data_IF_999906495434
#
_entry.id   IF_999906495434
#
_cell.length_a   1.000
_cell.length_b   1.000
_cell.length_c   1.000
_cell.angle_alpha   90.00
_cell.angle_beta   90.00
_cell.angle_gamma   90.00
#
_symmetry.space_group_name_H-M   'P 1'
#
loop_
_entity.id
_entity.type
_entity.pdbx_description
1 polymer ?
#
# COMPACT_ATOMS: atom_id res chain seq x y z
N UNK A 1 -10.51 -23.31 -9.53
CA UNK A 1 -10.51 -21.67 -9.64
C UNK A 1 -12.08 -21.30 -11.10
N UNK A 2 -13.02 -20.92 -10.08
CA UNK A 2 -14.39 -20.61 -11.08
C UNK A 2 -13.70 -18.94 -11.59
N UNK A 3 -13.05 -18.99 -13.03
CA UNK A 3 -12.94 -18.17 -13.37
C UNK A 3 -13.94 -16.53 -13.37
N UNK A 4 -14.71 -17.00 -13.83
CA UNK A 4 -15.62 -15.74 -14.42
C UNK A 4 -16.65 -14.53 -13.36
N UNK A 5 -16.42 -14.59 -12.38
CA UNK A 5 -16.96 -13.76 -11.22
C UNK A 5 -15.97 -12.99 -10.87
N UNK A 6 -14.51 -13.04 -11.09
CA UNK A 6 -13.46 -11.99 -11.13
C UNK A 6 -13.42 -10.54 -11.92
N UNK A 7 -14.00 -11.02 -13.11
CA UNK A 7 -13.68 -10.07 -13.98
C UNK A 7 -14.36 -8.91 -14.16
N UNK A 8 -15.39 -9.21 -13.79
CA UNK A 8 -16.24 -7.75 -13.58
C UNK A 8 -15.96 -7.06 -12.24
N UNK A 9 -15.15 -7.37 -11.35
CA UNK A 9 -15.12 -6.53 -10.40
C UNK A 9 -14.01 -5.74 -11.06
N UNK A 10 -13.09 -6.47 -11.77
CA UNK A 10 -11.89 -5.83 -11.93
C UNK A 10 -12.36 -4.52 -12.78
N UNK A 11 -13.30 -4.81 -13.79
CA UNK A 11 -14.13 -3.84 -15.29
C UNK A 11 -14.62 -3.07 -13.99
N UNK A 12 -15.22 -2.89 -13.22
CA UNK A 12 -15.79 -1.90 -12.23
C UNK A 12 -15.02 -1.21 -12.04
N UNK A 13 -13.80 -1.69 -10.87
CA UNK A 13 -12.69 -0.53 -10.82
C UNK A 13 -11.84 -0.08 -11.88
N UNK A 14 -11.80 -0.17 -13.02
CA UNK A 14 -11.41 -0.05 -14.13
C UNK A 14 -12.15 1.33 -14.62
N UNK A 15 -13.73 1.38 -14.40
CA UNK A 15 -14.59 1.81 -14.45
C UNK A 15 -14.62 3.27 -13.76
N UNK A 16 -14.28 3.15 -12.30
CA UNK A 16 -14.34 4.09 -11.59
C UNK A 16 -13.32 4.87 -11.62
N UNK A 17 -11.48 4.16 -12.09
CA UNK A 17 -10.74 4.79 -12.30
C UNK A 17 -10.60 5.69 -13.74
N UNK A 18 -11.14 5.27 -14.83
CA UNK A 18 -11.60 5.41 -16.38
C UNK A 18 -11.09 6.95 -16.51
N UNK A 19 -11.00 8.00 -15.71
CA UNK A 19 -10.64 9.27 -16.58
C UNK A 19 -8.79 9.32 -16.49
N UNK A 20 -8.49 8.71 -15.65
CA UNK A 20 -6.96 8.83 -15.38
C UNK A 20 -6.32 7.86 -16.08
N UNK A 21 -7.07 6.95 -16.36
CA UNK A 21 -6.63 5.83 -17.35
C UNK A 21 -6.37 6.47 -19.19
N UNK A 22 -7.59 7.29 -19.37
CA UNK A 22 -8.02 8.15 -20.71
C UNK A 22 -7.10 9.36 -20.37
N UNK A 23 -6.66 10.46 -19.62
CA UNK A 23 -6.06 11.41 -19.29
C UNK A 23 -4.82 11.09 -18.34
N UNK A 24 -3.97 10.24 -18.07
CA UNK A 24 -3.03 9.96 -17.26
C UNK A 24 -2.03 11.18 -16.82
N UNK A 25 -1.74 12.29 -18.04
CA UNK A 25 -0.57 13.11 -17.68
C UNK A 25 -1.14 14.42 -16.90
N UNK A 26 -2.72 14.55 -16.98
CA UNK A 26 -3.19 15.54 -15.91
C UNK A 26 -3.88 14.98 -14.35
N UNK A 27 -2.56 13.73 -14.29
CA UNK A 27 -2.84 13.32 -13.05
C UNK A 27 -1.55 14.01 -12.46
N UNK A 28 -1.82 15.54 -11.50
CA UNK A 28 -1.57 16.17 -10.08
C UNK A 28 0.27 16.17 -10.04
N UNK A 29 0.53 17.26 -8.90
CA UNK A 29 1.57 17.96 -9.00
C UNK A 29 3.01 17.09 -8.56
N UNK A 30 2.84 16.11 -8.69
CA UNK A 30 4.45 15.04 -8.46
C UNK A 30 4.84 14.45 -9.37
N UNK A 31 3.79 14.34 -10.35
CA UNK A 31 4.23 13.65 -11.87
C UNK A 31 4.26 14.28 -13.12
N UNK A 32 5.42 14.93 -13.13
CA UNK A 32 5.63 15.47 -14.83
C UNK A 32 5.49 15.03 -15.71
N UNK A 33 5.17 15.62 -16.50
CA UNK A 33 4.76 14.86 -18.22
C UNK A 33 6.25 14.88 -18.99
N UNK A 34 6.74 13.58 -19.04
CA UNK A 34 7.78 13.50 -19.85
C UNK A 34 7.76 13.22 -21.44
N UNK A 35 8.36 14.22 -22.18
CA UNK A 35 8.66 13.98 -23.76
C UNK A 35 9.74 12.96 -23.85
N UNK A 36 9.33 12.27 -25.04
CA UNK A 36 10.69 11.36 -25.79
C UNK A 36 12.19 11.38 -25.05
N UNK A 37 12.44 12.37 -25.93
CA UNK A 37 14.09 13.40 -25.69
C UNK A 37 14.26 12.74 -23.97
N UNK A 38 13.42 13.46 -23.30
CA UNK A 38 13.96 13.29 -21.78
C UNK A 38 13.68 11.82 -21.39
N UNK A 39 13.01 10.68 -22.20
CA UNK A 39 13.03 9.83 -21.26
C UNK A 39 13.93 9.01 -21.85
N UNK A 40 14.49 9.32 -23.35
CA UNK A 40 15.80 8.28 -23.47
C UNK A 40 17.12 9.17 -22.78
N UNK A 41 16.94 9.97 -22.50
CA UNK A 41 18.40 10.66 -21.18
C UNK A 41 18.30 9.52 -20.51
N UNK A 42 17.04 9.23 -19.75
CA UNK A 42 17.58 8.57 -18.48
C UNK A 42 17.76 6.82 -19.28
N UNK A 43 18.00 7.02 -20.14
CA UNK A 43 18.69 5.47 -20.64
C UNK A 43 20.51 5.41 -20.36
N UNK A 44 20.59 6.19 -19.36
CA UNK A 44 21.81 6.22 -18.76
C UNK A 44 22.24 5.28 -17.24
N UNK A 45 23.55 5.10 -16.81
CA UNK A 45 23.92 4.80 -15.60
C UNK A 45 23.27 5.92 -14.48
N UNK A 46 22.39 5.43 -13.62
CA UNK A 46 22.08 6.00 -11.96
C UNK A 46 23.14 7.20 -12.48
N UNK A 47 22.64 8.08 -12.13
CA UNK A 47 23.54 9.54 -11.65
C UNK A 47 22.65 10.16 -10.70
N UNK A 48 23.99 10.72 -9.45
CA UNK A 48 23.60 11.52 -8.53
C UNK A 48 23.34 12.78 -8.56
N UNK A 49 23.28 13.49 -9.78
CA UNK A 49 22.93 14.30 -10.07
C UNK A 49 21.80 14.50 -11.51
N UNK A 50 21.16 14.91 -10.87
CA UNK A 50 19.94 15.11 -12.44
C UNK A 50 19.38 16.24 -12.38
N UNK A 51 19.25 16.74 -13.90
CA UNK A 51 18.28 18.08 -14.13
C UNK A 51 17.06 17.41 -14.13
N UNK A 52 16.75 16.64 -14.04
CA UNK A 52 15.34 16.41 -13.58
C UNK A 52 14.65 16.14 -12.45
N UNK A 53 13.98 16.89 -11.66
CA UNK A 53 13.56 17.03 -10.57
C UNK A 53 12.65 18.61 -10.36
N UNK A 54 11.91 18.46 -9.12
CA UNK A 54 10.94 19.55 -8.50
C UNK A 54 11.36 21.03 -9.28
N UNK A 55 12.86 21.15 -9.23
CA UNK A 55 12.91 22.59 -9.51
C UNK A 55 13.37 22.71 -10.84
N UNK A 56 13.77 21.86 -11.67
CA UNK A 56 14.20 22.28 -12.93
C UNK A 56 15.90 22.45 -13.71
N UNK A 57 16.22 23.34 -12.41
CA UNK A 57 17.68 23.45 -12.41
C UNK A 57 19.09 22.54 -12.05
N UNK A 58 18.61 21.26 -11.60
CA UNK A 58 19.03 20.17 -11.25
C UNK A 58 19.57 20.09 -9.80
N UNK A 59 19.86 19.21 -9.06
CA UNK A 59 19.32 18.26 -7.67
C UNK A 59 19.68 16.97 -7.71
N UNK A 60 20.42 16.91 -6.91
CA UNK A 60 21.13 15.61 -5.90
C UNK A 60 20.06 14.63 -5.89
N UNK A 61 19.76 13.80 -6.83
CA UNK A 61 18.92 12.35 -6.74
C UNK A 61 19.06 11.01 -5.76
N UNK A 62 20.07 11.56 -4.78
CA UNK A 62 20.56 10.56 -3.79
C UNK A 62 19.59 9.72 -3.21
N UNK A 63 18.30 10.83 -2.99
CA UNK A 63 17.51 9.85 -2.49
C UNK A 63 16.29 9.19 -3.12
N UNK A 64 16.53 8.89 -4.16
CA UNK A 64 15.47 7.96 -5.35
C UNK A 64 16.21 7.25 -6.35
N UNK A 65 17.50 7.08 -6.29
CA UNK A 65 18.50 6.12 -7.19
C UNK A 65 18.12 4.98 -6.90
N UNK A 66 17.38 4.08 -5.72
CA UNK A 66 16.74 2.97 -6.12
C UNK A 66 15.54 2.36 -7.31
N UNK A 67 14.95 3.70 -7.57
CA UNK A 67 13.98 3.88 -8.39
C UNK A 67 14.58 4.06 -10.19
N UNK A 68 15.66 3.64 -10.05
CA UNK A 68 16.34 4.09 -11.41
C UNK A 68 15.73 2.87 -12.76
N UNK A 69 15.57 1.87 -11.66
CA UNK A 69 15.20 0.58 -12.85
C UNK A 69 13.59 0.87 -13.28
N UNK A 70 13.05 1.75 -12.75
CA UNK A 70 11.55 2.16 -13.07
C UNK A 70 12.07 3.04 -14.30
N UNK A 71 12.67 3.80 -13.87
CA UNK A 71 13.15 4.73 -14.90
C UNK A 71 13.40 4.57 -16.36
N UNK A 72 14.51 3.42 -16.00
CA UNK A 72 14.85 2.38 -17.38
C UNK A 72 13.49 1.96 -18.47
N UNK A 73 12.53 1.07 -17.26
CA UNK A 73 11.76 0.94 -17.71
C UNK A 73 11.09 1.34 -18.85
N UNK A 74 10.38 2.91 -18.15
CA UNK A 74 9.53 3.58 -19.24
C UNK A 74 10.46 4.21 -19.96
N UNK A 75 11.73 4.53 -19.83
CA UNK A 75 12.45 5.07 -21.18
C UNK A 75 12.77 3.80 -22.29
N UNK A 76 12.48 2.43 -21.89
CA UNK A 76 12.98 1.51 -23.18
C UNK A 76 11.49 1.48 -24.03
N UNK A 77 10.57 1.66 -23.19
CA UNK A 77 9.39 2.09 -23.80
C UNK A 77 8.83 2.90 -24.75
N UNK A 78 9.34 4.24 -24.80
CA UNK A 78 9.59 5.44 -25.11
C UNK A 78 10.76 5.06 -26.35
N UNK A 79 12.07 4.31 -26.57
CA UNK A 79 12.94 3.93 -27.21
C UNK A 79 12.05 3.41 -28.64
N UNK A 80 11.00 1.66 -28.34
CA UNK A 80 10.80 1.38 -29.27
C UNK A 80 9.05 2.20 -29.84
N UNK A 81 8.65 3.76 -29.20
CA UNK A 81 7.69 4.11 -29.74
C UNK A 81 6.28 4.60 -28.91
N UNK A 82 6.58 4.04 -28.35
CA UNK A 82 5.24 4.09 -27.05
C UNK A 82 5.69 4.85 -26.19
N UNK A 83 4.20 6.37 -26.38
CA UNK A 83 4.02 7.62 -26.16
C UNK A 83 4.31 7.37 -24.27
N UNK A 84 4.59 8.57 -23.59
CA UNK A 84 4.48 8.89 -22.30
C UNK A 84 2.75 8.26 -21.57
N UNK A 85 2.54 8.88 -22.12
CA UNK A 85 0.89 8.89 -21.52
C UNK A 85 0.23 7.33 -21.95
N UNK A 86 0.49 6.36 -22.80
CA UNK A 86 0.04 5.27 -23.20
C UNK A 86 1.10 4.78 -21.99
N UNK A 87 2.20 5.05 -22.08
CA UNK A 87 2.89 4.08 -20.67
C UNK A 87 2.38 4.59 -19.52
N UNK A 88 2.19 5.65 -18.78
CA UNK A 88 1.46 5.50 -17.94
C UNK A 88 0.01 4.96 -17.79
N UNK A 89 -0.72 5.04 -18.26
CA UNK A 89 -2.09 4.07 -18.59
C UNK A 89 -1.98 2.89 -18.39
N UNK A 90 -0.88 2.20 -18.96
CA UNK A 90 -0.72 0.95 -19.24
C UNK A 90 -0.09 -0.05 -17.95
N UNK A 91 1.04 0.88 -17.93
CA UNK A 91 1.82 0.54 -17.20
C UNK A 91 2.21 0.84 -15.85
N UNK A 92 1.92 2.03 -15.87
CA UNK A 92 1.72 2.76 -14.46
C UNK A 92 0.19 1.90 -13.97
N UNK A 93 -0.58 3.56 -13.88
CA UNK A 93 -1.99 2.77 -13.44
C UNK A 93 -2.60 1.75 -13.86
N UNK A 94 -2.71 1.74 -14.64
CA UNK A 94 -2.65 0.22 -15.17
C UNK A 94 -2.50 -1.19 -14.16
N UNK A 95 -1.54 -1.18 -13.99
CA UNK A 95 -0.75 -2.23 -13.20
C UNK A 95 -0.74 -2.23 -12.00
N UNK A 96 -1.14 -0.79 -11.03
CA UNK A 96 -1.76 -0.65 -9.93
C UNK A 96 -2.80 -1.16 -9.71
N UNK A 97 -3.57 -0.56 -10.43
CA UNK A 97 -5.31 -1.03 -10.46
C UNK A 97 -5.30 -2.84 -10.33
N UNK A 98 -4.68 -3.05 -11.22
CA UNK A 98 -4.81 -4.96 -11.67
C UNK A 98 -4.28 -5.39 -10.06
N UNK A 99 -2.44 -5.18 -10.28
CA UNK A 99 -2.11 -5.36 -8.97
C UNK A 99 -2.99 -5.04 -7.72
N UNK A 100 -3.44 -4.04 -7.42
CA UNK A 100 -4.18 -4.35 -6.05
C UNK A 100 -5.17 -4.94 -6.04
N UNK A 101 -5.73 -4.85 -6.96
CA UNK A 101 -7.41 -6.31 -6.92
C UNK A 101 -6.71 -7.77 -7.01
N UNK A 102 -5.11 -7.96 -7.72
CA UNK A 102 -4.73 -9.43 -7.65
C UNK A 102 -4.22 -9.20 -6.42
N UNK A 103 -3.17 -9.31 -5.95
CA UNK A 103 -2.73 -8.90 -4.55
C UNK A 103 -3.50 -9.12 -3.32
N UNK A 104 -4.52 -8.25 -3.26
CA UNK A 104 -5.53 -8.56 -1.98
C UNK A 104 -6.53 -9.48 -2.41
N UNK A 105 -6.46 -9.78 -3.66
CA UNK A 105 -6.87 -10.97 -3.77
C UNK A 105 -6.75 -12.84 -3.25
N UNK A 106 -5.68 -12.18 -3.51
CA UNK A 106 -4.64 -13.63 -2.71
C UNK A 106 -4.47 -13.81 -1.34
N UNK A 107 -4.40 -12.71 -1.09
CA UNK A 107 -4.25 -12.72 0.33
C UNK A 107 -5.58 -13.09 1.60
N UNK A 108 -6.80 -12.49 0.79
CA UNK A 108 -7.65 -12.46 0.86
C UNK A 108 -8.42 -14.40 1.21
N UNK A 109 -8.12 -14.87 -0.30
CA UNK A 109 -7.92 -16.43 -0.51
C UNK A 109 -7.34 -17.23 0.04
N UNK A 110 -6.04 -16.99 0.77
CA UNK A 110 -5.09 -17.26 2.06
C UNK A 110 -6.43 -17.94 2.92
N UNK A 111 -7.32 -16.78 3.37
CA UNK A 111 -7.92 -16.79 4.87
C UNK A 111 -8.87 -17.13 4.48
N UNK A 112 -9.28 -17.98 3.29
CA UNK A 112 -10.56 -18.53 2.91
C UNK A 112 -11.78 -17.88 2.93
N UNK A 113 -11.68 -16.22 2.33
CA UNK A 113 -12.77 -15.03 2.62
C UNK A 113 -13.11 -15.46 0.86
N UNK A 114 -14.30 -15.86 0.84
CA UNK A 114 -14.37 -15.62 -1.19
C UNK A 114 -16.32 -15.37 -1.37
N UNK A 115 -16.52 -15.24 -2.40
CA UNK A 115 -17.23 -14.83 -2.81
C UNK A 115 -17.87 -13.15 -2.22
N UNK A 116 -18.97 -12.81 -2.25
CA UNK A 116 -19.63 -11.33 -2.09
C UNK A 116 -18.65 -10.51 -1.13
N UNK A 117 -18.30 -11.62 -0.19
CA UNK A 117 -17.71 -10.79 0.88
C UNK A 117 -15.99 -10.46 0.41
N UNK A 118 -15.70 -11.46 -0.16
CA UNK A 118 -14.23 -10.80 -1.06
C UNK A 118 -14.08 -9.83 -2.07
N UNK A 119 -15.35 -9.62 -2.68
CA UNK A 119 -15.57 -8.37 -3.51
C UNK A 119 -15.52 -7.41 -2.62
N UNK A 120 -16.35 -7.06 -1.91
CA UNK A 120 -16.62 -6.01 -0.77
C UNK A 120 -15.05 -5.71 -0.01
N UNK A 121 -14.04 -6.84 0.62
CA UNK A 121 -12.71 -6.62 1.30
C UNK A 121 -11.90 -5.80 0.02
N UNK A 122 -12.16 -6.28 -1.51
CA UNK A 122 -11.23 -5.74 -2.68
C UNK A 122 -11.87 -4.64 -2.86
N UNK A 123 -13.16 -4.24 -3.16
CA UNK A 123 -13.72 -2.54 -3.28
C UNK A 123 -13.01 -1.78 -1.90
N UNK A 124 -13.29 -2.10 -0.78
CA UNK A 124 -12.72 -1.52 0.17
C UNK A 124 -11.01 -0.92 0.40
N UNK A 125 -10.07 -2.17 -0.14
CA UNK A 125 -8.51 -2.00 -0.80
C UNK A 125 -8.65 -1.20 -1.62
N UNK A 126 -9.32 -0.89 -2.86
CA UNK A 126 -9.05 -0.02 -3.96
C UNK A 126 -9.85 1.23 -3.89
N UNK A 127 -10.72 1.19 -3.47
CA UNK A 127 -11.08 2.44 -3.36
C UNK A 127 -11.49 3.00 -2.47
N UNK A 128 -10.96 3.24 -1.01
CA UNK A 128 -10.33 3.89 -0.56
C UNK A 128 -10.11 4.94 -0.44
N UNK A 129 -10.24 6.41 0.17
CA UNK A 129 -9.31 7.64 0.01
C UNK A 129 -7.69 7.65 -0.26
N UNK A 130 -6.88 6.66 0.38
CA UNK A 130 -5.87 6.85 0.16
C UNK A 130 -4.96 6.54 -0.88
N UNK A 131 -5.83 5.37 -1.48
CA UNK A 131 -5.50 4.82 -2.82
C UNK A 131 -5.40 5.58 -3.73
N UNK A 132 -6.64 6.06 -3.65
CA UNK A 132 -7.54 7.06 -4.66
C UNK A 132 -6.41 7.89 -4.93
N UNK A 133 -5.87 9.17 -3.60
CA UNK A 133 -5.40 9.98 -3.77
C UNK A 133 -3.66 9.64 -4.09
N UNK A 134 -3.18 8.30 -4.00
CA UNK A 134 -1.96 8.21 -4.51
C UNK A 134 -1.75 8.28 -6.18
N UNK A 135 -2.85 7.89 -6.60
CA UNK A 135 -3.44 8.25 -8.11
C UNK A 135 -3.69 9.75 -8.31
N UNK A 136 -4.57 10.03 -7.80
CA UNK A 136 -4.53 11.35 -7.35
C UNK A 136 -3.70 12.73 -7.87
N UNK A 137 -2.63 12.13 -7.19
CA UNK A 137 -1.71 13.34 -6.59
C UNK A 137 -0.28 12.65 -7.32
N UNK A 138 -0.77 11.60 -8.78
CA UNK A 138 0.35 11.15 -9.04
C UNK A 138 1.81 10.43 -9.08
N UNK A 139 1.97 9.87 -7.43
CA UNK A 139 2.27 9.27 -6.75
C UNK A 139 1.95 7.82 -6.92
N UNK A 140 2.83 7.35 -8.59
CA UNK A 140 2.26 6.33 -8.77
C UNK A 140 3.33 5.01 -8.30
N UNK A 141 4.41 5.23 -7.98
CA UNK A 141 5.23 4.52 -7.15
C UNK A 141 4.83 3.62 -5.86
N UNK A 142 4.24 4.97 -5.10
CA UNK A 142 3.98 4.39 -3.75
C UNK A 142 2.42 3.55 -4.04
N UNK A 143 1.53 4.08 -5.40
CA UNK A 143 0.11 3.44 -5.46
C UNK A 143 0.73 1.85 -6.24
N UNK A 144 1.81 1.67 -6.63
CA UNK A 144 2.13 0.14 -7.22
C UNK A 144 2.54 -0.47 -6.04
N UNK A 145 3.67 0.00 -5.07
CA UNK A 145 4.36 -0.34 -3.95
C UNK A 145 2.87 -0.72 -2.77
N UNK A 146 1.97 -0.50 -3.08
CA UNK A 146 0.47 -0.32 -2.22
C UNK A 146 -0.26 -1.66 -2.78
N UNK A 147 -0.32 -1.56 -3.97
CA UNK A 147 -0.59 -2.92 -4.65
C UNK A 147 -0.03 -3.96 -4.34
N UNK A 148 1.31 -4.22 -4.58
CA UNK A 148 1.93 -4.77 -4.64
C UNK A 148 2.33 -5.74 -2.79
N UNK A 149 2.29 -5.16 -1.95
CA UNK A 149 2.19 -5.03 -0.26
C UNK A 149 1.09 -6.68 -0.04
N UNK A 150 0.37 -6.61 -0.14
CA UNK A 150 -0.22 -7.66 -0.02
C UNK A 150 -0.11 -8.70 -0.61
N UNK A 151 0.75 -8.53 -1.76
CA UNK A 151 0.87 -9.82 -3.01
C UNK A 151 2.27 -10.63 -1.76
N UNK A 152 3.55 -9.31 -1.67
CA UNK A 152 4.47 -10.22 -1.04
C UNK A 152 4.35 -10.90 0.22
N UNK A 153 3.44 -9.82 1.53
CA UNK A 153 2.88 -10.83 2.32
C UNK A 153 2.27 -12.05 2.21
N UNK A 154 1.53 -12.29 1.55
CA UNK A 154 1.04 -13.51 0.45
C UNK A 154 1.86 -14.83 0.35
N UNK A 155 2.61 -14.05 -0.46
CA UNK A 155 4.00 -15.36 -0.39
C UNK A 155 4.85 -15.50 0.01
N UNK A 156 4.73 -14.83 1.00
CA UNK A 156 5.43 -14.80 2.67
C UNK A 156 5.04 -15.96 3.48
N UNK A 157 3.63 -15.83 3.73
CA UNK A 157 2.42 -16.82 4.53
C UNK A 157 2.41 -18.07 3.73
N UNK A 158 2.30 -18.29 2.21
CA UNK A 158 2.74 -19.46 1.55
C UNK A 158 4.08 -20.22 1.75
N UNK A 159 4.73 -19.71 1.85
CA UNK A 159 6.05 -20.33 2.04
C UNK A 159 6.61 -21.01 3.38
N UNK A 160 5.55 -20.61 4.36
CA UNK A 160 5.52 -21.48 5.68
C UNK A 160 4.76 -22.56 5.80
N UNK A 161 3.19 -22.71 5.01
CA UNK A 161 2.51 -23.93 4.91
C UNK A 161 3.04 -24.57 4.00
N UNK A 162 3.50 -24.84 2.78
CA UNK A 162 3.86 -25.88 2.00
C UNK A 162 5.05 -26.23 1.81
N UNK A 163 4.92 -27.62 1.80
CA UNK A 163 6.12 -28.70 1.83
C UNK A 163 7.65 -28.73 0.91
N UNK A 164 7.08 -27.77 -0.51
CA UNK A 164 7.67 -26.57 -1.27
C UNK A 164 7.66 -25.55 -1.09
N UNK A 165 8.77 -25.42 0.09
CA UNK A 165 8.80 -23.87 0.45
C UNK A 165 9.41 -23.20 -0.36
N UNK A 166 10.55 -23.61 -1.49
CA UNK A 166 10.80 -22.71 -2.41
C UNK A 166 10.46 -22.05 -3.75
N UNK A 167 9.44 -22.34 -4.09
CA UNK A 167 8.24 -21.15 -5.22
C UNK A 167 7.62 -20.21 -4.13
N UNK A 168 7.70 -20.57 -3.13
CA UNK A 168 6.80 -19.71 -2.44
C UNK A 168 7.77 -18.65 -2.23
N UNK A 169 8.73 -18.75 -1.76
CA UNK A 169 9.65 -17.88 -0.76
C UNK A 169 10.72 -17.11 -2.35
N UNK A 170 10.90 -17.83 -3.53
CA UNK A 170 11.38 -17.10 -4.28
C UNK A 170 10.28 -15.77 -5.41
N UNK A 171 8.98 -16.39 -5.15
CA UNK A 171 7.79 -15.14 -5.35
C UNK A 171 7.87 -14.12 -4.16
N UNK A 172 8.16 -14.27 -2.98
CA UNK A 172 8.03 -13.59 -1.76
C UNK A 172 9.56 -12.64 -2.32
N UNK A 173 10.55 -13.19 -2.30
CA UNK A 173 12.39 -12.57 -2.69
C UNK A 173 12.06 -11.56 -3.98
N UNK A 174 10.68 -12.11 -5.22
CA UNK A 174 11.07 -11.09 -6.60
C UNK A 174 9.66 -10.23 -5.87
N UNK A 175 8.50 -10.76 -4.89
CA UNK A 175 7.91 -9.24 -4.72
C UNK A 175 8.13 -8.35 -3.78
N UNK A 176 9.18 -8.80 -2.96
CA UNK A 176 10.21 -7.97 -2.28
C UNK A 176 10.87 -6.86 -3.25
N UNK A 177 11.61 -7.41 -3.98
CA UNK A 177 12.86 -6.25 -4.34
C UNK A 177 11.91 -5.79 -5.87
N UNK A 178 10.36 -5.90 -6.12
CA UNK A 178 9.61 -4.71 -6.86
C UNK A 178 9.15 -3.80 -5.71
N UNK A 179 9.00 -4.18 -4.56
CA UNK A 179 8.83 -2.95 -3.95
C UNK A 179 9.86 -2.11 -3.74
N UNK A 180 11.08 -2.81 -3.31
CA UNK A 180 12.14 -1.97 -3.26
C UNK A 180 12.68 -0.87 -4.55
N UNK A 181 11.97 -1.40 -5.84
CA UNK A 181 12.40 -0.75 -6.67
C UNK A 181 11.28 0.58 -7.00
N UNK A 182 10.19 0.29 -6.24
CA UNK A 182 9.06 1.27 -6.55
C UNK A 182 9.27 2.16 -5.38
N UNK A 183 9.39 2.06 -4.13
CA UNK A 183 9.39 2.67 -2.90
C UNK A 183 10.39 1.62 -1.46
N UNK A 184 11.40 1.91 -1.25
CA UNK A 184 12.49 1.14 -0.19
C UNK A 184 11.94 1.14 1.11
N UNK A 185 10.74 2.40 1.32
CA UNK A 185 10.06 2.52 2.77
C UNK A 185 9.01 0.97 2.93
N UNK A 186 8.22 0.94 1.88
CA UNK A 186 7.40 -0.08 1.83
C UNK A 186 7.82 -1.07 2.70
N UNK A 187 9.23 -2.01 2.21
CA UNK A 187 10.07 -2.81 2.54
C UNK A 187 10.06 -3.02 4.21
N UNK A 188 9.74 -1.57 5.00
CA UNK A 188 10.12 -1.36 6.21
C UNK A 188 8.10 -2.00 6.75
N UNK A 189 7.40 -1.66 6.03
CA UNK A 189 6.03 -1.86 6.37
C UNK A 189 5.77 -3.20 5.97
N UNK A 190 5.97 -3.84 5.36
CA UNK A 190 6.34 -5.41 5.22
C UNK A 190 6.94 -6.19 6.30
N UNK A 191 8.26 -5.29 6.46
CA UNK A 191 8.89 -6.08 7.75
C UNK A 191 8.44 -6.19 9.37
N UNK A 192 7.16 -4.92 9.05
CA UNK A 192 6.12 -4.76 10.73
C UNK A 192 4.85 -5.66 10.18
N UNK A 193 4.30 -5.86 9.37
CA UNK A 193 3.74 -7.15 9.08
C UNK A 193 4.13 -8.31 9.11
N UNK A 194 5.65 -8.75 8.95
CA UNK A 194 5.96 -9.78 8.99
C UNK A 194 6.55 -10.75 10.44
N UNK A 195 6.60 -8.98 11.42
CA UNK A 195 6.84 -8.87 13.06
C UNK A 195 5.25 -9.62 13.64
N UNK A 196 4.80 -8.74 13.26
CA UNK A 196 3.37 -8.71 14.03
C UNK A 196 2.52 -10.22 13.49
N UNK A 197 3.07 -10.29 12.80
CA UNK A 197 2.55 -11.79 12.09
C UNK A 197 3.12 -13.07 13.16
N UNK A 198 4.31 -12.95 13.34
CA UNK A 198 5.40 -14.03 13.71
C UNK A 198 4.93 -13.79 15.58
N UNK A 199 5.27 -12.39 15.81
CA UNK A 199 4.62 -12.32 17.52
C UNK A 199 2.81 -12.87 17.56
N UNK A 200 1.98 -12.48 16.84
CA UNK A 200 0.89 -13.71 17.09
C UNK A 200 1.20 -14.86 16.64
N UNK A 201 2.27 -15.35 15.87
CA UNK A 201 2.24 -17.24 16.19
C UNK A 201 2.86 -17.39 17.18
N UNK A 202 3.51 -16.88 17.74
CA UNK A 202 4.75 -17.00 19.24
C UNK A 202 3.02 -16.68 20.29
N UNK A 203 2.20 -16.02 20.73
CA UNK A 203 1.25 -15.49 22.01
C UNK A 203 0.33 -16.57 21.58
N UNK A 204 -0.45 -16.95 20.47
CA UNK A 204 -1.39 -17.70 20.50
C UNK A 204 -1.03 -19.52 20.06
N UNK A 205 0.01 -19.67 19.56
CA UNK A 205 0.56 -21.24 19.83
C UNK A 205 1.46 -20.89 20.92
N UNK A 206 1.29 -21.33 22.07
CA UNK A 206 1.83 -21.67 23.02
C UNK A 206 3.08 -23.08 23.39
N UNK A 207 2.70 -23.29 22.05
CA UNK A 207 4.66 -24.22 22.43
C UNK A 207 5.90 -24.16 21.86
N UNK A 208 6.07 -24.16 23.07
CA UNK A 208 7.73 -23.46 23.02
C UNK A 208 8.56 -24.21 21.81
N UNK A 209 8.79 -25.49 21.13
CA UNK A 209 9.01 -25.97 20.54
C UNK A 209 8.71 -25.16 18.86
N UNK A 210 7.84 -24.44 18.34
CA UNK A 210 7.35 -23.90 17.69
C UNK A 210 8.37 -22.29 17.54
N UNK A 211 8.66 -21.74 18.66
CA UNK A 211 8.98 -20.74 18.95
C UNK A 211 10.81 -20.35 18.14
N UNK A 212 11.60 -21.32 18.77
CA UNK A 212 12.75 -21.42 18.24
C UNK A 212 12.67 -22.05 17.19
N UNK A 213 11.74 -22.85 16.29
CA UNK A 213 11.75 -22.84 14.46
C UNK A 213 11.11 -21.32 13.89
N UNK A 214 10.30 -20.69 14.44
CA UNK A 214 9.85 -19.53 13.51
C UNK A 214 10.93 -18.33 14.07
N UNK A 215 11.57 -18.25 14.44
CA UNK A 215 12.88 -17.15 14.37
C UNK A 215 13.61 -16.98 14.00
N UNK A 216 14.33 -19.06 13.91
CA UNK A 216 15.43 -19.87 12.70
C UNK A 216 14.50 -19.27 11.38
N UNK A 217 13.96 -19.89 10.92
CA UNK A 217 13.28 -19.99 10.03
C UNK A 217 13.14 -18.51 9.85
N UNK A 218 12.55 -17.11 10.20
CA UNK A 218 12.22 -16.02 9.95
C UNK A 218 13.60 -15.37 9.76
N UNK A 219 14.81 -15.13 10.53
CA UNK A 219 16.07 -15.28 10.26
C UNK A 219 16.64 -15.70 9.03
N UNK A 220 16.71 -17.21 8.81
CA UNK A 220 17.16 -17.07 7.43
C UNK A 220 16.52 -16.21 6.39
N UNK A 221 14.94 -16.89 6.00
CA UNK A 221 14.66 -16.05 5.27
C UNK A 221 15.00 -14.33 4.66
N UNK A 222 15.19 -13.21 6.17
CA UNK A 222 15.22 -12.33 6.67
C UNK A 222 17.12 -12.19 5.81
N UNK A 223 17.65 -13.09 6.53
CA UNK A 223 19.63 -12.89 5.83
C UNK A 223 18.84 -13.03 3.99
N UNK A 224 18.50 -14.24 3.92
CA UNK A 224 18.48 -14.25 2.42
C UNK A 224 18.13 -12.94 1.57
N UNK A 225 16.48 -12.36 1.84
CA UNK A 225 16.51 -10.98 1.33
C UNK A 225 17.55 -10.32 1.67
N UNK A 226 18.01 -9.86 2.81
CA UNK A 226 18.83 -9.10 2.91
C UNK A 226 20.41 -8.78 1.97
N UNK A 227 20.75 -10.17 1.39
CA UNK A 227 21.59 -10.61 1.02
C UNK A 227 21.41 -10.08 -0.61
N UNK A 228 19.86 -10.41 -1.14
CA UNK A 228 19.25 -10.36 -2.58
C UNK A 228 19.06 -8.76 -2.93
N UNK A 229 18.69 -8.37 -1.76
CA UNK A 229 18.38 -7.04 -1.24
C UNK A 229 19.77 -6.02 -1.57
N UNK A 230 21.09 -6.28 -1.00
CA UNK A 230 21.96 -5.55 -1.36
C UNK A 230 22.57 -5.87 -2.16
N UNK A 231 22.68 -7.04 -2.73
CA UNK A 231 23.42 -7.28 -4.14
C UNK A 231 22.60 -6.72 -5.41
N UNK A 232 21.49 -6.30 -5.11
CA UNK A 232 20.34 -5.65 -6.14
C UNK A 232 20.68 -4.30 -6.12
N UNK A 233 20.66 -3.04 -5.14
CA UNK A 233 20.78 -2.19 -4.69
C UNK A 233 22.14 -2.19 -4.73
N UNK A 234 23.34 -2.67 -4.87
CA UNK A 234 24.58 -2.21 -5.09
C UNK A 234 24.92 -1.54 -6.12
N UNK A 235 24.19 -1.04 -7.14
CA UNK A 235 24.69 -0.16 -8.58
C UNK A 235 24.54 1.08 -7.74
N UNK A 236 23.35 1.61 -6.67
CA UNK A 236 23.28 3.15 -5.97
C UNK A 236 24.41 3.06 -4.42
N UNK A 237 24.01 2.08 -3.83
CA UNK A 237 24.78 2.01 -2.58
C UNK A 237 26.23 1.77 -2.13
N UNK A 238 26.61 1.00 -3.26
CA UNK A 238 28.64 0.94 -2.78
C UNK A 238 28.98 2.09 -4.07
N UNK A 239 28.87 2.73 -4.83
CA UNK A 239 28.98 4.11 -4.87
C UNK A 239 29.03 5.63 -4.18
N UNK A 240 27.24 5.13 -3.55
CA UNK A 240 27.43 6.62 -2.41
C UNK A 240 28.29 6.22 -1.22
N UNK A 241 28.07 4.87 -1.12
CA UNK A 241 29.63 4.62 0.10
C UNK A 241 30.87 5.23 -0.19
N UNK A 242 31.39 4.59 -1.65
CA UNK A 242 32.92 5.26 -1.47
C UNK A 242 33.35 6.29 -1.73
N UNK A 243 32.31 7.09 -2.30
CA UNK A 243 32.20 8.41 -2.72
C UNK A 243 32.10 9.16 -2.03
N UNK A 244 31.47 9.05 -0.23
CA UNK A 244 31.07 9.60 0.80
C UNK A 244 29.77 10.84 -0.09
N UNK A 245 28.95 9.84 -0.74
CA UNK A 245 28.08 11.17 -1.36
C UNK A 245 27.10 12.36 -0.57
N UNK A 246 26.56 12.94 -1.15
CA UNK A 246 25.69 14.16 -0.37
C UNK A 246 24.85 13.31 0.36
N UNK A 247 25.06 13.18 1.84
CA UNK A 247 24.02 13.01 2.67
C UNK A 247 22.69 12.93 2.33
N UNK A 248 21.61 12.58 2.79
CA UNK A 248 20.66 13.01 2.91
C UNK A 248 20.45 13.88 3.56
N UNK A 249 19.36 15.17 2.85
CA UNK A 249 19.37 16.86 3.20
C UNK A 249 19.00 16.80 4.89
N UNK A 250 19.74 17.55 5.38
CA UNK A 250 20.05 17.75 6.84
C UNK A 250 18.47 17.72 7.40
N UNK A 251 17.29 18.04 7.03
CA UNK A 251 16.12 18.52 7.46
C UNK A 251 15.51 16.54 7.21
N UNK A 252 15.82 15.69 6.79
CA UNK A 252 15.30 14.12 7.03
C UNK A 252 15.32 14.00 8.58
N UNK A 253 16.20 14.41 8.90
CA UNK A 253 16.41 13.54 11.06
C UNK A 253 15.66 14.58 11.39
N UNK A 254 15.37 16.18 11.18
CA UNK A 254 14.71 17.09 11.97
C UNK A 254 13.56 16.66 12.53
N UNK A 255 13.60 16.49 14.15
CA UNK A 255 12.11 16.18 14.98
C UNK A 255 10.96 17.50 14.30
N UNK A 256 11.44 18.56 13.49
CA UNK A 256 10.51 19.46 13.51
C UNK A 256 9.88 18.98 12.21
N UNK A 257 10.24 18.30 11.53
CA UNK A 257 9.31 17.78 10.19
C UNK A 257 8.69 17.07 10.39
N UNK A 258 8.24 16.31 11.39
CA UNK A 258 6.93 15.46 12.17
C UNK A 258 5.75 16.82 12.15
N UNK A 259 6.14 17.66 13.05
CA UNK A 259 5.27 18.38 13.12
C UNK A 259 4.36 19.08 11.85
N UNK A 260 5.49 19.05 10.82
CA UNK A 260 5.25 20.17 9.15
C UNK A 260 4.36 19.00 8.83
N UNK A 261 4.84 17.63 8.81
CA UNK A 261 4.05 16.93 8.07
C UNK A 261 2.75 16.27 8.48
N UNK A 262 2.38 16.44 9.62
CA UNK A 262 1.81 15.73 10.43
C UNK A 262 0.17 16.31 10.13
N UNK A 263 -0.63 15.64 8.98
CA UNK A 263 -1.88 15.88 8.86
C UNK A 263 -2.89 15.09 9.30
N UNK A 264 -3.10 13.98 9.73
CA UNK A 264 -4.16 12.76 10.35
C UNK A 264 -4.25 12.81 11.58
N UNK A 265 -5.49 13.20 12.01
CA UNK A 265 -5.81 12.70 13.09
C UNK A 265 -6.04 11.27 13.43
N UNK A 266 -6.63 11.24 14.69
CA UNK A 266 -6.90 9.66 15.17
C UNK A 266 -8.30 9.16 14.26
N UNK A 267 -8.94 10.71 14.22
CA UNK A 267 -10.29 10.06 13.65
C UNK A 267 -10.04 9.94 12.03
N UNK A 268 -9.11 10.47 11.50
CA UNK A 268 -8.66 10.17 9.94
C UNK A 268 -8.32 9.05 9.88
N UNK A 269 -7.39 8.84 10.77
CA UNK A 269 -7.23 7.37 10.42
C UNK A 269 -7.69 6.26 10.57
N UNK A 270 -8.70 6.38 11.86
CA UNK A 270 -10.14 5.33 12.23
C UNK A 270 -10.78 4.83 10.87
N UNK A 271 -11.11 6.25 10.61
CA UNK A 271 -12.22 6.16 8.86
C UNK A 271 -11.25 6.04 7.94
N UNK A 272 -10.20 5.48 7.66
CA UNK A 272 -9.70 5.18 6.61
C UNK A 272 -10.07 6.37 5.82
N UNK A 273 -9.77 7.53 6.33
CA UNK A 273 -10.29 8.79 5.55
C UNK A 273 -8.60 9.68 5.87
N UNK A 274 -8.54 9.73 3.78
CA UNK A 274 -6.98 10.37 3.99
C UNK A 274 -7.15 12.54 3.90
N UNK A 275 -6.07 12.71 4.65
CA UNK A 275 -6.51 14.08 5.37
C UNK A 275 -6.88 15.58 4.39
N UNK A 276 -6.53 15.51 3.19
CA UNK A 276 -6.21 16.29 1.89
C UNK A 276 -7.53 15.69 0.92
N UNK A 277 -8.66 14.65 1.40
CA UNK A 277 -9.53 14.09 0.72
C UNK A 277 -10.51 15.53 0.36
N UNK A 278 -11.07 15.88 -0.62
CA UNK A 278 -11.19 15.09 -2.13
C UNK A 278 -10.06 15.88 -3.10
N UNK A 279 -9.70 16.38 -2.61
CA UNK A 279 -8.45 17.72 -3.75
C UNK A 279 -7.31 17.73 -3.14
N UNK A 280 -6.32 17.10 -3.19
CA UNK A 280 -4.79 16.43 -3.44
C UNK A 280 -4.25 17.58 -2.90
N UNK A 281 -4.62 18.53 -1.98
CA UNK A 281 -3.71 20.05 -2.02
C UNK A 281 -3.14 19.59 -0.66
N UNK A 282 -1.66 20.04 -0.85
CA UNK A 282 -1.24 20.03 0.16
C UNK A 282 -1.02 20.52 1.11
N UNK A 283 -1.40 20.53 2.64
CA UNK A 283 -1.25 21.26 3.59
C UNK A 283 -2.81 21.52 3.97
N UNK A 284 -3.64 21.40 2.90
CA UNK A 284 -5.15 21.77 3.13
C UNK A 284 -6.02 20.61 3.21
N UNK A 285 -6.15 20.24 4.95
CA UNK A 285 -7.09 19.12 5.65
C UNK A 285 -8.65 19.79 5.80
N UNK A 286 -8.58 18.33 5.38
CA UNK A 286 -10.22 18.38 5.23
C UNK A 286 -10.74 17.17 6.70
N UNK A 287 -12.03 18.04 7.54
CA UNK A 287 -12.73 17.05 8.52
C UNK A 287 -13.19 16.10 8.04
N UNK A 288 -13.01 14.27 8.66
CA UNK A 288 -13.46 13.29 7.85
C UNK A 288 -15.30 13.23 8.22
N UNK A 289 -15.85 12.85 7.30
CA UNK A 289 -17.16 12.82 6.73
C UNK A 289 -17.69 11.68 7.54
N UNK A 290 -19.19 12.00 8.24
CA UNK A 290 -19.72 10.83 9.05
C UNK A 290 -19.85 9.92 8.40
N UNK A 291 -20.47 9.89 7.77
CA UNK A 291 -20.48 8.16 6.46
C UNK A 291 -19.58 7.35 6.19
N UNK A 292 -17.84 7.77 6.70
CA UNK A 292 -16.77 6.73 7.25
C UNK A 292 -17.14 5.91 7.99
N UNK A 293 -17.51 6.72 9.13
CA UNK A 293 -17.73 5.42 10.51
C UNK A 293 -18.38 3.90 9.74
N UNK A 294 -19.31 4.00 8.85
CA UNK A 294 -19.29 2.66 8.42
C UNK A 294 -18.17 1.64 8.24
N UNK A 295 -17.28 2.05 7.70
CA UNK A 295 -15.96 1.19 7.22
C UNK A 295 -15.51 0.84 8.56
N UNK A 296 -15.42 1.60 9.26
CA UNK A 296 -14.51 0.50 10.69
C UNK A 296 -15.42 0.24 11.64
N UNK A 297 -17.04 0.41 11.78
CA UNK A 297 -17.94 -0.43 11.76
C UNK A 297 -17.67 -1.68 11.34
N UNK A 298 -18.12 -1.97 10.43
CA UNK A 298 -18.43 -3.59 9.77
C UNK A 298 -16.72 -4.32 9.88
N UNK A 299 -15.62 -3.36 9.99
CA UNK A 299 -14.24 -3.93 10.14
C UNK A 299 -14.11 -4.28 11.61
N UNK A 300 -14.60 -3.46 13.07
CA UNK A 300 -14.29 -4.44 14.17
C UNK A 300 -15.42 -4.94 14.49
N UNK A 301 -16.87 -4.72 14.14
CA UNK A 301 -17.55 -6.03 13.96
C UNK A 301 -17.06 -7.35 13.92
N UNK A 302 -16.00 -7.60 13.22
CA UNK A 302 -15.78 -8.93 13.20
C UNK A 302 -15.10 -9.73 14.20
N UNK A 303 -14.80 -9.15 15.32
CA UNK A 303 -14.41 -8.97 16.78
C UNK A 303 -15.40 -9.84 17.30
N UNK A 304 -16.76 -9.96 17.20
CA UNK A 304 -18.04 -9.69 17.76
C UNK A 304 -18.49 -11.42 16.47
N UNK A 305 -18.49 -10.91 15.17
CA UNK A 305 -19.25 -12.07 14.50
C UNK A 305 -18.35 -13.22 14.15
N UNK A 306 -17.09 -12.78 14.17
CA UNK A 306 -16.23 -14.26 13.25
C UNK A 306 -15.43 -14.48 14.58
N UNK A 307 -15.29 -15.92 14.60
CA UNK A 307 -15.04 -17.11 15.34
C UNK A 307 -13.66 -16.46 15.82
N UNK A 308 -13.01 -16.78 16.41
CA UNK A 308 -11.41 -16.23 17.04
C UNK A 308 -11.11 -17.07 16.37
N UNK A 309 -10.06 -16.30 15.29
CA UNK A 309 -8.42 -17.38 14.62
C UNK A 309 -7.15 -16.50 14.87
N UNK A 310 -6.09 -17.39 14.63
CA UNK A 310 -5.11 -16.54 14.23
C UNK A 310 -5.13 -14.95 13.55
N UNK A 311 -5.35 -15.46 12.24
CA UNK A 311 -5.68 -14.51 11.33
C UNK A 311 -6.46 -13.29 12.07
N UNK A 312 -7.61 -13.22 12.54
CA UNK A 312 -8.66 -12.36 13.24
C UNK A 312 -7.60 -11.47 13.88
N UNK A 313 -7.09 -12.05 14.93
CA UNK A 313 -6.12 -11.49 16.36
C UNK A 313 -5.22 -10.60 15.48
N UNK A 314 -4.42 -11.06 14.41
CA UNK A 314 -3.27 -10.88 13.63
C UNK A 314 -3.20 -9.31 13.22
N UNK A 315 -4.55 -9.22 12.12
CA UNK A 315 -4.84 -8.54 11.40
C UNK A 315 -5.66 -7.37 12.29
N UNK A 316 -6.78 -7.84 13.52
CA UNK A 316 -6.73 -6.56 14.39
C UNK A 316 -5.54 -6.28 15.22
N UNK A 317 -4.94 -6.47 15.67
CA UNK A 317 -3.26 -6.05 16.24
C UNK A 317 -3.02 -4.96 15.15
N UNK A 318 -2.62 -5.45 14.07
CA UNK A 318 -2.42 -4.74 12.72
C UNK A 318 -2.68 -3.42 12.48
N UNK A 319 -4.31 -3.52 12.66
CA UNK A 319 -4.83 -2.47 12.62
C UNK A 319 -4.86 -1.45 13.17
N UNK A 320 -4.88 -2.17 14.72
CA UNK A 320 -4.72 -0.69 16.01
C UNK A 320 -3.66 -0.45 15.82
N UNK A 321 -2.50 -0.81 15.54
CA UNK A 321 -0.69 -0.53 15.81
C UNK A 321 -0.92 0.83 14.66
N UNK A 322 -1.48 0.11 13.53
CA UNK A 322 -1.64 1.36 11.85
C UNK A 322 -2.34 2.51 11.89
N UNK A 323 -3.42 2.12 12.93
CA UNK A 323 -4.13 3.09 12.99
C UNK A 323 -3.76 4.18 13.90
N UNK A 324 -2.65 3.82 15.24
CA UNK A 324 -1.76 4.48 16.39
C UNK A 324 -1.23 4.87 15.81
N UNK A 325 -0.18 4.64 14.40
CA UNK A 325 1.17 5.27 13.70
C UNK A 325 0.66 6.07 12.83
N UNK A 326 -0.39 6.14 11.98
CA UNK A 326 -1.03 6.81 11.35
C UNK A 326 -0.89 8.21 11.60
N UNK A 327 -2.05 8.36 12.79
CA UNK A 327 -1.71 9.63 13.15
C UNK A 327 -0.51 10.55 13.96
N UNK A 328 0.67 10.01 13.27
CA UNK A 328 1.57 10.89 13.82
C UNK A 328 1.91 10.88 15.24
N UNK A 329 2.63 12.15 15.62
CA UNK A 329 2.59 13.17 16.58
C UNK A 329 1.11 13.99 16.84
N UNK A 330 0.09 13.52 16.39
CA UNK A 330 -1.45 14.33 16.86
C UNK A 330 -1.80 13.68 18.43
N UNK A 331 -2.45 14.08 19.27
CA UNK A 331 -2.67 13.32 20.24
C UNK A 331 -3.77 11.68 19.72
N UNK A 332 -3.73 10.70 20.50
CA UNK A 332 -3.50 10.45 22.07
C UNK A 332 -1.72 9.88 22.00
N UNK A 333 -1.10 10.14 23.03
CA UNK A 333 0.16 9.42 22.95
C UNK A 333 1.34 9.76 22.00
N UNK A 334 1.32 11.26 22.04
CA UNK A 334 2.05 11.63 20.87
C UNK A 334 3.41 11.53 20.96
N UNK A 335 3.88 11.84 22.05
CA UNK A 335 5.77 11.12 22.59
C UNK A 335 5.93 9.81 22.30
N UNK A 336 5.18 8.89 22.14
CA UNK A 336 5.97 7.26 21.09
C UNK A 336 5.76 7.47 19.60
N UNK A 337 5.04 8.17 18.97
CA UNK A 337 5.83 8.42 17.66
C UNK A 337 7.16 9.20 17.62
N UNK A 338 7.49 10.39 18.71
CA UNK A 338 8.53 10.63 18.50
C UNK A 338 9.86 9.91 19.03
N UNK A 339 9.47 8.95 20.22
CA UNK A 339 10.51 8.16 20.54
C UNK A 339 10.68 7.37 19.64
N UNK A 340 10.29 6.81 18.67
CA UNK A 340 10.13 5.55 17.54
C UNK A 340 11.22 6.61 16.56
N UNK A 341 10.66 8.01 16.63
CA UNK A 341 11.48 8.52 14.98
C UNK A 341 12.53 8.41 15.47
N UNK A 342 12.98 9.08 16.50
CA UNK A 342 14.63 9.23 17.15
C UNK A 342 15.56 7.76 17.27
N UNK A 343 14.72 6.99 17.51
CA UNK A 343 15.57 5.94 18.77
C UNK A 343 15.21 4.66 18.29
N UNK A 344 14.35 4.14 16.72
CA UNK A 344 14.03 2.95 16.23
C UNK A 344 14.97 3.55 14.66
N UNK A 345 15.61 2.50 14.46
CA UNK A 345 16.68 2.77 13.45
C UNK A 345 15.30 2.43 12.05
N UNK A 346 16.02 3.16 10.96
CA UNK A 346 14.60 3.62 10.06
C UNK A 346 13.62 4.20 10.17
N UNK A 347 13.03 4.40 11.06
CA UNK A 347 11.75 4.89 11.38
C UNK A 347 11.78 6.22 10.96
N UNK A 348 12.55 6.86 10.88
CA UNK A 348 13.22 8.75 10.56
C UNK A 348 12.66 8.73 9.01
N UNK A 349 12.17 7.46 8.59
CA UNK A 349 11.89 7.48 6.71
C UNK A 349 10.50 7.66 6.78
N UNK A 350 10.03 7.30 8.01
CA UNK A 350 8.18 8.07 8.28
C UNK A 350 8.08 9.20 8.60
N UNK A 351 8.53 10.36 8.41
CA UNK A 351 8.27 11.75 8.63
C UNK A 351 7.08 11.91 8.72
N UNK A 352 6.78 11.10 7.29
CA UNK A 352 5.12 11.53 7.39
C UNK A 352 4.44 10.22 7.53
N UNK A 353 3.74 10.38 8.38
CA UNK A 353 2.81 9.12 8.78
C UNK A 353 2.03 8.59 7.92
N UNK A 354 1.60 9.40 7.14
CA UNK A 354 0.38 8.83 6.37
C UNK A 354 0.98 7.57 5.64
N UNK A 355 1.78 6.92 5.35
CA UNK A 355 2.52 5.90 4.63
C UNK A 355 2.16 4.43 5.41
N UNK A 356 1.73 4.78 6.72
CA UNK A 356 0.95 3.65 8.05
C UNK A 356 -0.67 3.23 7.23
N UNK A 357 -1.20 4.72 6.13
CA UNK A 357 -2.16 3.95 5.60
C UNK A 357 -2.17 2.46 4.66
N UNK A 358 -1.11 2.57 3.98
CA UNK A 358 -0.99 1.11 3.77
C UNK A 358 -1.49 -0.10 4.94
N UNK A 359 -0.81 -0.38 5.82
CA UNK A 359 -1.64 -1.36 6.73
C UNK A 359 -2.88 -0.96 7.39
N UNK A 360 -3.09 -0.11 7.06
CA UNK A 360 -4.64 0.19 7.95
C UNK A 360 -5.67 -0.67 6.92
N UNK A 361 -5.26 -0.14 5.44
CA UNK A 361 -5.98 -0.64 4.06
C UNK A 361 -5.86 -2.02 4.26
N UNK A 362 -4.78 -2.67 4.03
CA UNK A 362 -4.82 -4.31 4.12
C UNK A 362 -5.45 -4.74 5.34
N UNK A 363 -4.98 -4.66 6.82
CA UNK A 363 -6.21 -4.96 7.41
C UNK A 363 -7.01 -4.95 7.85
N UNK A 364 -7.82 -3.74 7.17
CA UNK A 364 -9.50 -3.28 7.31
C UNK A 364 -9.75 -3.94 6.31
N UNK A 365 -9.36 -4.15 5.08
CA UNK A 365 -9.93 -4.99 3.84
C UNK A 365 -9.73 -6.40 4.34
N UNK A 366 -8.81 -7.05 5.04
CA UNK A 366 -9.28 -8.54 5.54
C UNK A 366 -9.98 -8.58 6.80
N UNK A 367 -10.05 -7.35 7.69
CA UNK A 367 -11.50 -7.76 8.68
C UNK A 367 -12.00 -7.83 7.99
N UNK A 368 -13.15 -6.36 7.13
CA UNK A 368 -14.31 -6.78 6.85
C UNK A 368 -14.42 -8.00 5.81
N UNK A 369 -13.58 -8.01 5.04
CA UNK A 369 -13.53 -9.85 4.60
C UNK A 369 -13.75 -10.88 5.37
N UNK A 370 -13.24 -11.04 6.92
CA UNK A 370 -14.17 -11.54 8.26
C UNK A 370 -15.24 -11.52 7.89
N UNK A 371 -15.69 -10.27 8.51
CA UNK A 371 -17.35 -9.99 8.67
C UNK A 371 -18.40 -10.10 8.00
N UNK A 372 -18.48 -9.50 6.10
CA UNK A 372 -19.06 -10.73 5.53
C UNK A 372 -19.26 -11.79 5.43
N UNK A 373 -17.56 -12.32 5.23
CA UNK A 373 -17.74 -13.33 5.05
C UNK A 373 -18.25 -15.15 6.36
N UNK A 374 -18.32 -14.65 7.66
CA UNK A 374 -18.57 -15.08 8.68
C UNK A 374 -20.67 -15.09 8.42
N UNK A 375 -20.85 -13.30 8.29
CA UNK A 375 -22.76 -13.13 8.23
C UNK A 375 -23.18 -13.79 7.13
N UNK A 376 -22.65 -13.85 5.95
CA UNK A 376 -23.00 -14.29 4.76
C UNK A 376 -22.98 -15.60 4.68
N UNK A 377 -22.50 -16.55 5.58
CA UNK A 377 -22.07 -18.37 6.05
C UNK A 377 -23.64 -18.43 6.94
N UNK A 378 -23.96 -17.46 8.08
CA UNK A 378 -24.56 -17.35 8.92
C UNK A 378 -26.19 -17.75 8.21
N UNK A 379 -26.84 -18.79 9.54
CA UNK A 379 -28.10 -19.49 9.31
C UNK A 379 -28.76 -18.37 8.87
N UNK A 380 -29.06 -17.18 9.58
CA UNK A 380 -29.88 -15.60 8.98
C UNK A 380 -29.80 -15.84 7.54
N UNK A 381 -28.80 -15.51 6.84
CA UNK A 381 -28.15 -15.00 5.98
C UNK A 381 -28.46 -16.07 4.67
N UNK A 382 -28.18 -17.56 5.04
CA UNK A 382 -29.06 -18.27 4.13
C UNK A 382 -30.18 -18.55 3.68
N UNK A 383 -31.22 -18.06 5.17
CA UNK A 383 -32.35 -18.18 4.96
C UNK A 383 -33.41 -17.43 4.22
N UNK A 384 -32.87 -15.42 4.45
CA UNK A 384 -32.80 -14.74 3.54
C UNK A 384 -31.70 -13.67 2.58
N UNK A 385 -31.86 -14.36 1.91
CA UNK A 385 -31.33 -14.20 0.37
C UNK A 385 -30.84 -12.84 0.05
N UNK A 386 -32.38 -12.09 0.43
CA UNK A 386 -33.08 -10.72 0.05
C UNK A 386 -32.15 -9.50 0.88
N UNK A 387 -31.92 -10.32 2.38
CA UNK A 387 -31.38 -9.82 3.09
C UNK A 387 -29.45 -9.42 2.98
N UNK A 388 -29.20 -10.59 2.52
CA UNK A 388 -27.68 -10.59 2.16
C UNK A 388 -27.22 -9.89 0.57
N UNK A 389 -28.00 -10.07 0.06
CA UNK A 389 -28.27 -8.80 -1.51
C UNK A 389 -28.18 -7.81 -1.02
N UNK A 390 -29.21 -7.02 0.03
CA UNK A 390 -29.53 -5.76 0.44
C UNK A 390 -27.89 -5.08 1.62
N UNK A 391 -27.59 -6.12 2.10
CA UNK A 391 -26.57 -5.39 3.09
C UNK A 391 -25.07 -5.07 2.17
N UNK A 392 -24.99 -6.21 1.14
CA UNK A 392 -23.93 -6.28 -0.13
C UNK A 392 -24.39 -4.92 -0.61
N UNK A 393 -25.24 -4.67 -1.31
CA UNK A 393 -26.15 -3.27 -2.08
C UNK A 393 -25.53 -2.00 -0.99
N UNK A 394 -26.11 -2.22 -0.04
CA UNK A 394 -26.04 -1.25 0.86
C UNK A 394 -24.33 -0.50 1.13
N UNK A 395 -23.88 -1.56 1.24
CA UNK A 395 -22.25 -1.48 1.90
C UNK A 395 -21.70 -0.78 0.49
N UNK A 396 -21.66 -1.44 -0.85
CA UNK A 396 -21.34 -0.97 -2.63
C UNK A 396 -21.55 0.70 -2.45
N UNK A 397 -22.94 1.29 -2.38
CA UNK A 397 -23.45 2.21 -2.34
C UNK A 397 -22.88 3.17 -1.77
N UNK A 398 -22.62 2.47 -0.02
CA UNK A 398 -21.67 3.70 0.47
C UNK A 398 -20.53 3.94 -0.05
N UNK A 399 -19.80 2.97 -0.40
CA UNK A 399 -18.30 3.19 -0.98
C UNK A 399 -18.44 3.67 -2.23
N UNK A 400 -19.65 3.71 -3.15
CA UNK A 400 -19.89 4.37 -4.14
C UNK A 400 -19.88 6.15 -3.81
N UNK A 401 -20.87 5.89 -2.96
CA UNK A 401 -20.81 7.85 -2.29
C UNK A 401 -20.38 8.54 -1.61
N UNK A 402 -18.82 7.41 -1.40
CA UNK A 402 -18.14 7.81 -0.60
C UNK A 402 -16.51 8.20 -1.46
N UNK A 403 -16.77 7.50 -3.10
CA UNK A 403 -16.36 7.77 -3.75
C UNK A 403 -16.66 8.94 -4.84
N UNK A 404 -17.77 9.39 -4.57
CA UNK A 404 -18.44 10.33 -5.78
C UNK A 404 -17.66 11.54 -6.03
N UNK A 405 -16.67 12.29 -5.49
CA UNK A 405 -15.90 13.54 -5.74
C UNK A 405 -14.92 12.43 -7.47
N UNK A 406 -15.26 12.05 -7.12
CA UNK A 406 -13.89 10.73 -8.35
C UNK A 406 -14.75 10.84 -10.08
N UNK A 407 -15.81 9.84 -9.24
CA UNK A 407 -16.92 10.46 -10.18
C UNK A 407 -17.49 11.39 -10.97
N UNK A 408 -17.69 12.18 -10.27
CA UNK A 408 -18.43 13.71 -10.37
C UNK A 408 -17.33 14.39 -11.31
N UNK A 409 -15.83 14.13 -11.16
CA UNK A 409 -14.83 14.89 -11.84
C UNK A 409 -14.05 15.68 -11.20
N UNK A 410 -14.74 15.92 -9.66
CA UNK A 410 -14.23 16.99 -8.77
C UNK A 410 -12.62 16.55 -8.16
N UNK A 411 -11.56 15.84 -8.65
CA UNK A 411 -10.24 15.28 -7.88
C UNK A 411 -9.57 16.48 -8.54
N UNK A 412 -8.34 16.82 -8.27
CA UNK A 412 -7.40 17.63 -8.52
C UNK A 412 -7.09 17.49 -9.97
N UNK A 413 -7.07 16.21 -10.45
CA UNK A 413 -6.72 15.87 -11.98
C UNK A 413 -7.64 16.46 -13.08
N UNK A 414 -8.96 16.50 -12.58
CA UNK A 414 -10.12 16.71 -13.50
C UNK A 414 -10.73 17.93 -13.23
N UNK A 415 -10.44 19.05 -12.46
CA UNK A 415 -11.41 19.98 -12.50
C UNK A 415 -9.89 20.94 -13.01
N UNK A 416 -8.41 20.54 -13.38
CA UNK A 416 -7.61 21.19 -14.29
C UNK A 416 -8.05 21.00 -15.72
#
# INVERSE_FOLDING_TARGET
MRRGKNDWILLFIFLVYYKVLIFPYRVANDLHFAFKGELLDKLTLPQTWSSWGAVGFGEYSTSVLWNWPVGIFFSTLAKIGINFNISLAIFGFGIAIFLSVFGISRLLGFYKISGTAKILAILLFTLNTYFILLIDGGQLNLAIAYSILPLAFYYYLCSEEIVNFKIPLFKFLISGLALSMFDFRILYLLAIMIFAYSLSCVFLDFKFINIKRIVKRNLVIGLIFIIILFGFHAYWLLPSFFSKAVTLPQNYERISQLSFLNFATLTHTFYIYQPHWFKNVFGKVTMPQVEFIIFPFFVFLSTIVTKKSKGLVYFLILALISVFLAKGVNPPFSGVYNWLFVNLPGFNLFRDSSKFYFLIAVSYSVLLGFTFNTLFKSKLFKKYILLKKATALFFILVLIYSVRPVLLGKMTILED
#
